data_IF_765602361516
#
_entry.id   IF_765602361516
#
_cell.length_a   1.000
_cell.length_b   1.000
_cell.length_c   1.000
_cell.angle_alpha   90.00
_cell.angle_beta   90.00
_cell.angle_gamma   90.00
#
_symmetry.space_group_name_H-M   'P 1'
#
loop_
_entity.id
_entity.type
_entity.pdbx_description
1 polymer ?
#
# COMPACT_ATOMS: atom_id res chain seq x y z
N UNK A 1 11.76 26.98 -11.02
CA UNK A 1 11.66 25.45 -10.43
C UNK A 1 10.63 24.56 -11.23
N UNK A 2 11.49 23.31 -11.88
CA UNK A 2 9.96 22.88 -13.02
C UNK A 2 9.29 21.99 -12.02
N UNK A 3 7.90 21.50 -13.08
CA UNK A 3 6.64 21.62 -11.92
C UNK A 3 7.30 19.90 -11.61
N UNK A 4 7.97 19.28 -12.53
CA UNK A 4 9.17 17.49 -12.73
C UNK A 4 9.38 17.67 -11.53
N UNK A 5 10.84 18.63 -11.36
CA UNK A 5 11.33 18.97 -9.88
C UNK A 5 10.74 18.76 -8.75
N UNK A 6 9.48 20.00 -8.60
CA UNK A 6 8.84 19.76 -7.40
C UNK A 6 8.14 18.81 -7.18
N UNK A 7 7.60 17.93 -8.14
CA UNK A 7 7.20 16.45 -8.08
C UNK A 7 7.71 15.56 -7.10
N UNK A 8 9.13 15.65 -8.10
CA UNK A 8 10.44 14.28 -7.50
C UNK A 8 10.43 14.86 -5.99
N UNK A 9 10.50 15.97 -5.83
CA UNK A 9 10.60 16.77 -4.34
C UNK A 9 9.60 16.17 -3.29
N UNK A 10 8.64 16.26 -3.53
CA UNK A 10 7.27 16.16 -2.50
C UNK A 10 7.62 14.59 -2.87
N UNK A 11 7.75 14.16 -4.00
CA UNK A 11 7.18 12.09 -3.46
C UNK A 11 8.51 11.88 -2.91
N UNK A 12 9.89 12.24 -2.57
CA UNK A 12 11.13 11.93 -2.51
C UNK A 12 10.98 12.37 -0.96
N UNK A 13 10.12 13.24 -0.21
CA UNK A 13 9.87 13.84 1.20
C UNK A 13 9.16 12.97 1.87
N UNK A 14 7.84 12.58 1.34
CA UNK A 14 6.58 11.38 1.25
C UNK A 14 7.27 10.10 1.65
N UNK A 15 8.20 9.65 0.63
CA UNK A 15 8.73 8.26 0.98
C UNK A 15 10.18 8.07 1.76
N UNK A 16 10.57 9.32 2.67
CA UNK A 16 11.73 9.53 3.81
C UNK A 16 10.34 9.46 4.80
N UNK A 17 9.36 10.20 5.27
CA UNK A 17 8.30 10.20 6.58
C UNK A 17 7.51 8.89 6.14
N UNK A 18 7.39 8.54 5.29
CA UNK A 18 6.90 6.91 5.44
C UNK A 18 7.79 5.49 5.74
N UNK A 19 8.97 6.10 5.53
CA UNK A 19 10.28 4.79 6.10
C UNK A 19 10.07 4.82 7.76
N UNK A 20 9.46 5.84 8.23
CA UNK A 20 9.47 6.13 9.72
C UNK A 20 8.36 5.38 10.51
N UNK A 21 7.39 4.56 8.94
CA UNK A 21 6.31 4.31 9.66
C UNK A 21 6.33 2.67 10.16
N UNK A 22 6.85 1.87 9.78
CA UNK A 22 6.96 0.62 10.63
C UNK A 22 8.09 0.91 11.84
N UNK A 23 8.92 1.58 12.06
CA UNK A 23 9.24 1.71 13.00
C UNK A 23 8.44 2.49 14.24
N UNK A 24 7.77 3.68 13.83
CA UNK A 24 6.84 4.06 14.61
C UNK A 24 5.73 3.22 15.59
N UNK A 25 5.09 2.27 14.65
CA UNK A 25 4.21 1.52 14.69
C UNK A 25 4.79 0.29 15.44
N UNK A 26 6.17 -0.14 15.41
CA UNK A 26 7.06 -0.82 16.34
C UNK A 26 7.49 0.05 18.06
N UNK A 27 7.34 1.12 18.03
CA UNK A 27 8.04 2.20 19.04
C UNK A 27 6.67 2.56 19.47
N UNK A 28 5.93 2.25 19.07
CA UNK A 28 4.38 2.46 19.84
C UNK A 28 4.11 1.39 20.93
N UNK A 29 4.67 0.45 21.16
CA UNK A 29 4.25 -1.03 21.62
C UNK A 29 2.65 -0.87 22.48
N UNK A 30 1.94 -0.97 21.52
CA UNK A 30 0.36 -0.68 21.93
C UNK A 30 -0.17 -1.70 21.29
N UNK A 31 -1.52 -2.01 21.89
CA UNK A 31 -2.23 -3.26 20.83
C UNK A 31 -2.52 -2.81 19.70
N UNK A 32 -2.08 -3.88 18.58
CA UNK A 32 -2.80 -3.57 17.11
C UNK A 32 -4.09 -2.87 16.67
N UNK A 33 -4.79 -3.48 17.43
CA UNK A 33 -6.24 -2.78 17.30
C UNK A 33 -5.95 -1.15 17.61
N UNK A 34 -5.55 -0.92 18.54
CA UNK A 34 -5.55 0.45 19.09
C UNK A 34 -4.78 1.68 18.31
N UNK A 35 -3.47 1.05 17.60
CA UNK A 35 -2.54 1.57 16.38
C UNK A 35 -3.56 1.81 15.20
N UNK A 36 -4.37 0.84 14.59
CA UNK A 36 -5.05 0.49 13.65
C UNK A 36 -5.85 1.85 13.61
N UNK A 37 -6.40 1.76 14.83
CA UNK A 37 -7.84 2.87 15.07
C UNK A 37 -7.25 4.39 15.27
N UNK A 38 -6.41 4.74 15.72
CA UNK A 38 -5.57 6.12 15.66
C UNK A 38 -5.32 6.62 14.38
N UNK A 39 -4.38 5.49 13.83
CA UNK A 39 -3.71 5.88 12.52
C UNK A 39 -5.22 6.00 11.67
N UNK A 40 -6.08 5.08 11.69
CA UNK A 40 -7.12 5.31 10.33
C UNK A 40 -8.43 6.88 11.28
N UNK A 41 -8.07 7.44 12.39
CA UNK A 41 -8.58 8.31 12.53
C UNK A 41 -7.79 9.91 12.77
N UNK A 42 -6.32 9.81 12.66
CA UNK A 42 -5.40 10.79 12.47
C UNK A 42 -5.98 10.87 10.63
N UNK A 43 -5.94 9.92 10.12
CA UNK A 43 -5.96 9.66 8.48
C UNK A 43 -7.34 10.07 8.04
N UNK A 44 -8.51 10.15 8.76
CA UNK A 44 -9.87 10.47 8.44
C UNK A 44 -9.62 12.06 8.68
N UNK A 45 -9.18 12.46 9.83
CA UNK A 45 -9.20 13.89 10.18
C UNK A 45 -8.07 14.56 9.02
N UNK A 46 -7.05 14.15 8.70
CA UNK A 46 -6.50 14.93 7.71
C UNK A 46 -7.12 15.02 5.91
N UNK A 47 -7.74 13.81 5.44
CA UNK A 47 -8.02 13.69 4.56
C UNK A 47 -9.42 14.40 4.70
N UNK A 48 -9.91 14.28 5.48
CA UNK A 48 -11.17 15.36 6.12
C UNK A 48 -11.22 16.43 5.95
N UNK A 49 -9.76 17.22 6.23
CA UNK A 49 -8.96 18.58 6.09
C UNK A 49 -9.30 19.21 4.54
N UNK A 50 -8.27 18.45 4.41
CA UNK A 50 -8.22 18.26 2.94
C UNK A 50 -9.29 18.49 1.98
N UNK A 51 -10.12 17.57 2.17
CA UNK A 51 -11.51 17.28 1.74
C UNK A 51 -11.86 18.33 1.80
N UNK A 52 -12.14 19.52 2.10
CA UNK A 52 -12.70 20.71 2.35
C UNK A 52 -12.25 21.79 1.10
N UNK A 53 -11.61 21.11 0.06
CA UNK A 53 -11.52 22.23 -0.92
C UNK A 53 -12.57 21.78 -1.89
N UNK A 54 -13.08 22.75 -2.68
CA UNK A 54 -13.69 22.63 -3.56
C UNK A 54 -14.09 21.43 -4.61
N UNK A 55 -12.72 21.98 -4.98
CA UNK A 55 -11.77 20.51 -6.26
C UNK A 55 -11.82 19.18 -5.81
N UNK A 56 -11.69 19.05 -4.64
CA UNK A 56 -11.47 17.47 -4.25
C UNK A 56 -12.53 17.08 -3.75
N UNK A 57 -13.83 17.98 -3.33
CA UNK A 57 -15.02 17.65 -3.15
C UNK A 57 -15.97 16.95 -4.88
N UNK A 58 -15.76 18.17 -5.60
CA UNK A 58 -16.24 17.57 -6.63
C UNK A 58 -15.63 15.98 -7.46
N UNK A 59 -14.41 16.21 -7.17
CA UNK A 59 -13.59 14.94 -7.85
C UNK A 59 -14.10 13.55 -6.93
N UNK A 60 -14.02 13.79 -5.62
CA UNK A 60 -15.01 12.67 -5.01
C UNK A 60 -16.51 12.55 -5.50
N UNK A 61 -17.36 13.13 -5.45
CA UNK A 61 -18.54 13.39 -6.01
C UNK A 61 -18.66 12.81 -7.44
N UNK A 62 -17.48 12.48 -9.04
CA UNK A 62 -18.05 12.37 -9.96
C UNK A 62 -17.68 10.86 -9.95
N UNK A 63 -17.14 10.21 -9.17
CA UNK A 63 -17.38 9.03 -8.98
C UNK A 63 -16.85 8.38 -7.35
N UNK A 64 -18.24 7.91 -6.86
CA UNK A 64 -18.08 7.82 -5.27
C UNK A 64 -17.83 6.61 -4.87
N UNK A 65 -18.37 5.64 -6.14
CA UNK A 65 -18.22 4.26 -5.80
C UNK A 65 -16.88 3.32 -5.98
N UNK A 66 -15.86 3.97 -6.82
CA UNK A 66 -14.81 3.85 -7.14
C UNK A 66 -13.63 4.50 -6.02
N UNK A 67 -14.22 5.99 -5.67
CA UNK A 67 -13.34 6.73 -4.59
C UNK A 67 -14.23 5.87 -2.97
N UNK A 68 -15.32 5.09 -3.14
CA UNK A 68 -15.04 4.32 -1.78
C UNK A 68 -14.40 3.09 -2.16
N UNK A 69 -14.46 2.43 -3.01
CA UNK A 69 -13.65 1.27 -3.09
C UNK A 69 -12.05 1.14 -2.77
N UNK A 70 -11.49 2.60 -3.18
CA UNK A 70 -9.92 2.61 -3.34
C UNK A 70 -10.20 3.19 -1.64
N UNK A 71 -10.91 3.67 -0.88
CA UNK A 71 -10.64 4.09 0.54
C UNK A 71 -11.04 2.46 1.39
N UNK A 72 -11.89 1.84 1.23
CA UNK A 72 -11.68 0.28 1.45
C UNK A 72 -10.33 -0.26 0.95
N UNK A 73 -9.90 -0.12 -0.02
CA UNK A 73 -8.58 -0.84 -0.42
C UNK A 73 -7.30 -0.51 0.78
N UNK A 74 -7.54 0.78 0.91
CA UNK A 74 -6.29 1.42 1.71
C UNK A 74 -6.64 1.73 2.83
N UNK A 75 -7.92 1.02 3.57
CA UNK A 75 -7.92 0.52 4.83
C UNK A 75 -7.59 -0.75 4.92
N UNK A 76 -8.15 -1.68 4.23
CA UNK A 76 -7.30 -3.03 4.46
C UNK A 76 -5.80 -2.71 4.32
N UNK A 77 -4.97 -2.17 3.17
CA UNK A 77 -3.92 -1.61 3.66
C UNK A 77 -3.36 -1.50 4.75
N UNK A 78 -3.94 -0.89 5.78
CA UNK A 78 -3.13 -0.01 6.78
C UNK A 78 -3.52 -0.84 7.63
N UNK A 79 -4.66 -1.61 7.57
CA UNK A 79 -4.69 -2.91 9.01
C UNK A 79 -3.80 -3.94 8.44
N UNK A 80 -3.26 -4.47 7.54
CA UNK A 80 -2.62 -5.51 7.16
C UNK A 80 -1.23 -5.57 7.23
N UNK A 81 -1.05 -3.82 7.00
CA UNK A 81 0.78 -3.50 7.06
C UNK A 81 0.54 -3.51 8.60
N UNK A 82 -0.35 -2.95 9.67
CA UNK A 82 0.01 -2.63 10.94
C UNK A 82 0.15 -4.56 11.51
N UNK A 83 -0.64 -5.17 11.87
CA UNK A 83 -0.92 -6.37 11.98
C UNK A 83 0.22 -6.98 11.44
N UNK A 84 0.84 -6.94 9.90
CA UNK A 84 2.32 -7.33 9.14
C UNK A 84 3.26 -7.18 10.34
N UNK A 85 3.69 -5.56 10.80
CA UNK A 85 4.50 -4.78 11.78
C UNK A 85 4.30 -5.56 12.68
N UNK A 86 3.81 -6.05 13.42
CA UNK A 86 3.12 -6.78 15.10
C UNK A 86 3.72 -8.18 14.80
N UNK A 87 3.85 -8.78 13.75
CA UNK A 87 4.12 -10.38 14.14
C UNK A 87 5.15 -10.95 13.18
N UNK A 88 5.81 -9.89 12.50
CA UNK A 88 7.19 -10.34 11.70
C UNK A 88 7.61 -8.98 11.73
N UNK A 89 9.19 -9.23 11.12
CA UNK A 89 9.99 -8.10 11.49
C UNK A 89 9.58 -7.01 9.97
N UNK A 90 9.71 -5.44 10.69
CA UNK A 90 9.67 -4.31 9.97
C UNK A 90 10.40 -4.44 8.64
N UNK A 91 11.71 -5.56 8.53
CA UNK A 91 12.66 -5.71 7.23
C UNK A 91 11.80 -6.68 6.42
N UNK A 92 11.18 -7.89 6.75
CA UNK A 92 10.39 -8.81 5.85
C UNK A 92 9.24 -8.18 5.93
N UNK A 93 8.59 -6.96 6.07
CA UNK A 93 7.09 -6.43 5.67
C UNK A 93 7.62 -5.50 4.38
N UNK A 94 8.91 -4.86 4.84
CA UNK A 94 8.90 -3.70 3.65
C UNK A 94 9.04 -4.57 2.78
N UNK A 95 10.28 -5.58 2.58
CA UNK A 95 10.73 -6.68 1.36
C UNK A 95 9.18 -7.14 0.68
N UNK A 96 8.45 -7.73 1.72
CA UNK A 96 6.82 -7.69 0.58
C UNK A 96 6.24 -6.99 0.41
N UNK A 97 6.38 -6.14 0.72
CA UNK A 97 5.28 -4.52 0.09
C UNK A 97 6.21 -3.35 -0.72
N UNK A 98 7.33 -4.34 -1.49
CA UNK A 98 7.98 -3.89 -2.26
C UNK A 98 7.48 -4.71 -3.84
N UNK A 99 6.40 -5.75 -3.18
CA UNK A 99 5.79 -6.44 -4.77
C UNK A 99 4.48 -5.49 -4.88
N UNK A 100 4.29 -4.80 -4.31
CA UNK A 100 2.76 -4.27 -4.27
C UNK A 100 2.71 -3.74 -6.15
N UNK A 101 3.86 -3.44 -7.06
CA UNK A 101 3.81 -2.54 -8.12
C UNK A 101 3.53 -4.16 -9.18
N UNK A 102 3.84 -5.23 -8.28
CA UNK A 102 4.00 -6.62 -9.61
C UNK A 102 2.04 -7.02 -9.22
N UNK A 103 1.98 -6.74 -8.05
CA UNK A 103 0.23 -7.40 -7.58
C UNK A 103 -0.37 -6.28 -9.00
N UNK A 104 0.09 -5.03 -8.66
CA UNK A 104 -0.58 -4.54 -9.70
C UNK A 104 -0.40 -4.38 -11.30
N UNK A 105 0.74 -4.81 -11.60
CA UNK A 105 0.80 -5.63 -13.19
C UNK A 105 -0.35 -6.85 -13.46
N UNK A 106 -0.47 -7.96 -12.35
CA UNK A 106 -1.10 -8.97 -12.57
C UNK A 106 -2.42 -8.44 -12.31
N UNK A 107 -3.02 -7.72 -11.61
CA UNK A 107 -4.55 -6.96 -11.92
C UNK A 107 -4.66 -6.44 -13.44
N UNK A 108 -3.81 -5.43 -13.19
CA UNK A 108 -3.88 -5.01 -14.67
C UNK A 108 -3.96 -5.92 -15.62
N UNK A 109 -3.39 -6.66 -15.80
CA UNK A 109 -3.45 -8.01 -16.95
C UNK A 109 -4.50 -8.59 -16.77
N UNK A 110 -5.23 -9.12 -15.50
CA UNK A 110 -6.10 -10.14 -15.58
C UNK A 110 -7.44 -9.60 -15.29
N UNK A 111 -7.98 -8.18 -14.86
CA UNK A 111 -9.04 -7.00 -14.66
C UNK A 111 -8.86 -6.23 -15.85
N UNK A 112 -7.84 -5.66 -16.58
CA UNK A 112 -8.42 -5.13 -17.65
C UNK A 112 -7.60 -5.40 -18.80
N UNK A 113 -6.99 -7.09 -18.84
CA UNK A 113 -6.68 -7.43 -20.08
C UNK A 113 -5.81 -6.79 -20.84
N UNK A 114 -4.99 -6.13 -20.18
CA UNK A 114 -3.94 -5.54 -20.62
C UNK A 114 -2.51 -6.07 -21.05
N UNK A 115 -1.79 -5.94 -22.05
CA UNK A 115 -1.06 -6.65 -22.35
C UNK A 115 0.25 -6.56 -21.48
N UNK A 116 0.67 -7.07 -20.74
CA UNK A 116 1.93 -6.74 -19.70
C UNK A 116 3.42 -7.83 -20.12
N UNK A 117 4.42 -6.86 -20.44
CA UNK A 117 5.78 -6.74 -21.02
C UNK A 117 6.53 -8.14 -20.67
N UNK A 118 7.50 -9.07 -21.24
CA UNK A 118 7.64 -10.07 -21.39
C UNK A 118 8.66 -9.94 -19.77
N UNK A 119 9.09 -8.54 -19.81
CA UNK A 119 10.24 -7.90 -19.04
C UNK A 119 9.98 -8.06 -17.72
N UNK A 120 8.57 -7.38 -16.96
CA UNK A 120 7.57 -7.49 -15.65
C UNK A 120 7.36 -8.94 -15.81
N UNK A 121 6.89 -10.12 -16.65
CA UNK A 121 6.94 -11.59 -15.93
C UNK A 121 8.27 -11.78 -15.55
N UNK A 122 9.26 -11.60 -15.75
CA UNK A 122 10.68 -12.18 -15.21
C UNK A 122 10.82 -11.15 -13.87
N UNK A 123 10.54 -9.67 -13.51
CA UNK A 123 10.23 -8.90 -12.54
C UNK A 123 9.20 -10.08 -11.70
N UNK A 124 8.20 -10.31 -11.86
CA UNK A 124 6.96 -11.01 -11.27
C UNK A 124 7.89 -12.09 -10.22
N UNK A 125 8.72 -13.25 -11.25
CA UNK A 125 9.33 -14.60 -11.15
C UNK A 125 10.55 -14.46 -10.22
N UNK A 126 11.17 -13.64 -9.99
CA UNK A 126 12.30 -12.88 -9.60
C UNK A 126 11.81 -12.84 -7.96
N UNK A 127 10.67 -11.59 -7.98
CA UNK A 127 10.25 -10.80 -7.00
C UNK A 127 9.63 -12.31 -5.99
N UNK A 128 8.71 -13.55 -7.13
CA UNK A 128 8.42 -14.45 -6.14
C UNK A 128 9.14 -14.94 -5.68
N UNK A 129 10.95 -15.39 -5.68
CA UNK A 129 11.78 -16.07 -5.31
C UNK A 129 12.08 -15.34 -3.83
N UNK A 130 12.13 -14.18 -4.51
CA UNK A 130 12.43 -12.95 -2.84
C UNK A 130 11.57 -13.16 -2.00
N UNK A 131 10.38 -13.45 -2.16
CA UNK A 131 9.17 -13.69 -1.19
C UNK A 131 9.46 -14.90 -0.76
N UNK A 132 9.65 -15.73 -0.95
CA UNK A 132 9.72 -17.59 -0.83
C UNK A 132 10.96 -17.70 -0.20
N UNK A 133 12.20 -16.65 -0.01
CA UNK A 133 13.43 -16.36 0.96
C UNK A 133 12.65 -16.13 1.94
N UNK A 134 12.10 -14.75 2.25
CA UNK A 134 12.09 -14.65 3.26
C UNK A 134 11.04 -15.29 4.03
N UNK A 135 9.93 -16.23 3.16
CA UNK A 135 9.11 -17.06 4.19
C UNK A 135 9.64 -18.47 4.45
N UNK A 136 10.40 -18.64 4.05
CA UNK A 136 11.65 -20.06 4.24
C UNK A 136 12.29 -19.28 5.63
N UNK A 137 12.42 -18.04 5.70
CA UNK A 137 13.45 -17.65 7.30
C UNK A 137 12.70 -17.37 8.15
N UNK A 138 10.95 -17.77 8.17
CA UNK A 138 10.27 -17.49 8.93
C UNK A 138 9.96 -18.74 9.80
N UNK A 139 10.86 -19.03 11.69
CA UNK A 139 10.70 -19.80 12.17
C UNK A 139 9.85 -20.06 12.69
N UNK A 140 9.23 -18.89 13.26
CA UNK A 140 7.37 -19.49 14.14
C UNK A 140 5.90 -19.19 12.94
N UNK A 141 5.27 -19.74 13.22
CA UNK A 141 3.67 -19.74 13.21
C UNK A 141 3.61 -18.10 12.85
N UNK A 142 4.35 -17.30 14.04
CA UNK A 142 3.39 -15.98 13.96
C UNK A 142 4.54 -15.10 13.14
N UNK A 143 5.74 -15.20 12.52
CA UNK A 143 6.06 -14.77 11.58
C UNK A 143 5.47 -15.12 9.94
N UNK A 144 5.19 -16.64 9.96
CA UNK A 144 4.70 -16.77 8.75
C UNK A 144 2.99 -15.78 8.79
N UNK A 145 2.36 -15.98 9.76
CA UNK A 145 0.97 -14.87 10.01
C UNK A 145 1.66 -13.78 9.23
N UNK A 146 2.31 -12.97 9.80
CA UNK A 146 3.46 -11.52 10.10
C UNK A 146 3.51 -11.18 8.07
N UNK A 147 3.95 -12.45 7.67
CA UNK A 147 4.70 -12.16 6.23
C UNK A 147 3.51 -12.22 5.46
N UNK A 148 2.01 -13.37 5.46
CA UNK A 148 0.83 -13.45 4.70
C UNK A 148 0.09 -11.99 4.76
N UNK A 149 -0.39 -11.27 6.06
CA UNK A 149 -0.34 -10.33 6.44
C UNK A 149 0.51 -8.59 5.32
N UNK A 150 1.37 -9.32 5.25
CA UNK A 150 2.34 -8.22 4.37
C UNK A 150 2.22 -8.56 3.14
N UNK A 151 1.52 -9.88 2.53
CA UNK A 151 1.33 -10.09 0.91
C UNK A 151 -0.05 -9.85 1.08
N UNK A 152 -0.87 -9.69 1.52
CA UNK A 152 -2.22 -8.88 2.08
C UNK A 152 -2.15 -7.42 1.55
N UNK A 153 -1.73 -6.72 2.15
CA UNK A 153 -1.23 -5.82 2.66
C UNK A 153 -0.57 -5.14 0.87
N UNK A 154 0.06 -5.59 0.40
CA UNK A 154 0.93 -5.30 -1.05
C UNK A 154 -0.43 -5.37 -2.35
N UNK A 155 -1.25 -6.56 -1.81
CA UNK A 155 -1.87 -6.53 -2.89
C UNK A 155 -3.23 -6.04 -2.93
N UNK A 156 -3.66 -5.74 -2.05
CA UNK A 156 -4.31 -4.28 -1.70
C UNK A 156 -4.05 -3.05 -2.35
N UNK A 157 -2.39 -2.60 -2.36
CA UNK A 157 -1.78 -1.57 -2.80
C UNK A 157 -1.56 -1.97 -4.15
N UNK A 158 -1.91 -3.03 -4.60
CA UNK A 158 -1.87 -3.20 -6.31
C UNK A 158 -3.43 -3.31 -6.77
N UNK A 159 -4.47 -3.83 -6.30
CA UNK A 159 -5.83 -3.72 -6.32
C UNK A 159 -5.95 -2.32 -6.64
N UNK A 160 -5.63 -1.21 -5.60
CA UNK A 160 -5.86 0.14 -5.57
C UNK A 160 -5.06 1.15 -6.64
N UNK A 161 -3.77 0.90 -7.17
CA UNK A 161 -3.32 0.88 -8.33
C UNK A 161 -3.64 0.85 -9.05
N UNK A 162 -4.00 -0.01 -9.34
CA UNK A 162 -4.93 -0.89 -10.77
C UNK A 162 -6.51 -0.18 -10.75
N UNK A 163 -7.10 0.25 -9.51
CA UNK A 163 -7.98 1.22 -9.47
C UNK A 163 -8.05 2.12 -10.19
N UNK A 164 -7.24 3.13 -9.48
CA UNK A 164 -6.55 4.61 -9.95
C UNK A 164 -6.20 4.81 -11.42
N UNK A 165 -5.66 3.90 -11.81
CA UNK A 165 -5.25 3.80 -13.00
C UNK A 165 -6.15 3.93 -13.96
N UNK A 166 -6.92 2.79 -13.93
CA UNK A 166 -8.46 2.69 -14.70
C UNK A 166 -9.18 3.59 -14.82
N UNK A 167 -8.85 4.71 -13.90
CA UNK A 167 -10.41 5.92 -13.62
C UNK A 167 -9.24 7.16 -13.18
N UNK A 168 -8.63 7.91 -14.25
CA UNK A 168 -7.86 8.81 -14.29
C UNK A 168 -8.52 10.10 -14.02
N UNK A 169 -9.92 10.57 -13.95
CA UNK A 169 -10.25 11.70 -13.02
C UNK A 169 -10.03 11.72 -11.94
N UNK A 170 -9.68 10.72 -10.59
CA UNK A 170 -9.34 10.66 -9.95
C UNK A 170 -7.93 11.33 -8.83
N UNK A 171 -7.21 11.03 -9.70
CA UNK A 171 -5.60 11.65 -9.59
C UNK A 171 -5.38 13.11 -9.42
#
# INVERSE_FOLDING_TARGET
MNDSTRGLLLVSSGIVVLSFDGLLVRLAQADGWSIVFWRGLLMFLALGAFSLSAKSRASLKAQPLISAASALLLAFTSIFFVLAVIHTTVANVVVVDSTAPLFAALFTRFILGESVALHTWLAIGVAALGIMIVFAGAFTATDLAGNGYALLSSAAVGANLTLLRRNPAIE
#
